data_IF_218958975930
#
_entry.id   IF_218958975930
#
_cell.length_a   1.000
_cell.length_b   1.000
_cell.length_c   1.000
_cell.angle_alpha   90.00
_cell.angle_beta   90.00
_cell.angle_gamma   90.00
#
_symmetry.space_group_name_H-M   'P 1'
#
loop_
_entity.id
_entity.type
_entity.pdbx_description
1 polymer ?
#
# COMPACT_ATOMS: atom_id res chain seq x y z
N UNK A 1 -6.37 -14.95 9.03
CA UNK A 1 -5.49 -15.20 8.77
C UNK A 1 -4.39 -14.42 10.22
N UNK A 2 -4.23 -13.53 10.15
CA UNK A 2 -3.80 -12.77 11.06
C UNK A 2 -4.48 -11.71 12.32
N UNK A 3 -5.99 -11.76 11.61
CA UNK A 3 -6.15 -10.99 12.76
C UNK A 3 -7.27 -9.98 12.52
N UNK A 4 -6.87 -8.69 11.05
CA UNK A 4 -7.22 -8.46 10.87
C UNK A 4 -8.87 -8.78 9.77
N UNK A 5 -9.67 -8.22 11.03
CA UNK A 5 -11.30 -8.49 11.12
C UNK A 5 -12.69 -7.47 11.89
N UNK A 6 -13.64 -7.55 11.20
CA UNK A 6 -14.37 -6.85 12.08
C UNK A 6 -14.80 -7.55 13.58
N UNK A 7 -14.75 -8.80 13.74
CA UNK A 7 -14.77 -9.31 14.96
C UNK A 7 -13.88 -9.23 16.04
N UNK A 8 -12.36 -9.64 15.20
CA UNK A 8 -11.18 -9.36 16.33
C UNK A 8 -11.38 -7.22 16.98
N UNK A 9 -11.17 -6.82 15.63
CA UNK A 9 -11.65 -5.19 15.81
C UNK A 9 -12.56 -4.84 17.15
N UNK A 10 -13.52 -5.20 16.68
CA UNK A 10 -15.20 -5.43 18.05
C UNK A 10 -14.48 -6.16 19.31
N UNK A 11 -13.68 -7.74 20.10
CA UNK A 11 -13.46 -7.45 20.75
C UNK A 11 -12.29 -7.22 21.48
N UNK A 12 -11.61 -6.27 20.78
CA UNK A 12 -11.07 -5.05 21.61
C UNK A 12 -11.16 -3.70 21.43
N UNK A 13 -12.61 -3.59 21.09
CA UNK A 13 -12.96 -2.16 21.23
C UNK A 13 -12.48 -1.08 20.62
N UNK A 14 -11.89 -1.33 19.05
CA UNK A 14 -11.44 -0.72 18.18
C UNK A 14 -12.12 0.18 17.39
N UNK A 15 -14.06 -0.28 17.57
CA UNK A 15 -14.78 0.10 16.39
C UNK A 15 -15.69 1.34 17.29
N UNK A 16 -15.92 2.26 15.97
CA UNK A 16 -17.22 3.36 16.69
C UNK A 16 -17.97 3.45 14.96
N UNK A 17 -19.41 3.96 15.37
CA UNK A 17 -20.64 3.72 14.19
C UNK A 17 -20.83 5.05 14.15
N UNK A 18 -20.03 5.74 13.06
CA UNK A 18 -20.16 7.41 12.76
C UNK A 18 -21.27 7.64 11.89
N UNK A 19 -21.99 8.92 12.59
CA UNK A 19 -23.15 9.10 11.69
C UNK A 19 -23.15 10.21 10.95
N UNK A 20 -23.82 10.29 9.78
CA UNK A 20 -24.10 11.15 8.75
C UNK A 20 -22.55 11.58 7.78
N UNK A 21 -21.62 11.06 7.93
CA UNK A 21 -20.39 10.68 7.36
C UNK A 21 -20.64 11.03 5.76
N UNK A 22 -20.24 12.14 5.14
CA UNK A 22 -20.43 12.14 3.86
C UNK A 22 -22.11 12.59 3.77
N UNK A 23 -22.74 12.91 4.74
CA UNK A 23 -24.30 12.95 4.20
C UNK A 23 -24.94 11.62 4.00
N UNK A 24 -24.36 10.79 4.53
CA UNK A 24 -25.15 9.06 4.33
C UNK A 24 -26.25 8.55 5.91
N UNK A 25 -27.21 8.46 5.24
CA UNK A 25 -28.83 8.04 6.34
C UNK A 25 -27.73 7.00 7.13
N UNK A 26 -26.96 6.25 6.79
CA UNK A 26 -26.97 5.09 7.31
C UNK A 26 -25.27 5.46 8.45
N UNK A 27 -25.24 4.83 9.10
CA UNK A 27 -23.80 4.77 10.05
C UNK A 27 -23.06 3.78 9.06
N UNK A 28 -21.49 4.72 9.42
CA UNK A 28 -20.46 4.31 9.05
C UNK A 28 -19.35 3.71 9.95
N UNK A 29 -18.73 2.61 10.18
CA UNK A 29 -17.60 1.71 10.97
C UNK A 29 -16.65 2.47 11.00
N UNK A 30 -16.16 2.67 12.20
CA UNK A 30 -14.78 3.93 11.45
C UNK A 30 -13.49 3.06 12.69
N UNK A 31 -12.26 2.70 12.22
CA UNK A 31 -11.40 2.60 13.58
C UNK A 31 -11.13 3.07 14.60
N UNK A 32 -11.28 3.31 15.27
CA UNK A 32 -10.75 4.63 16.69
C UNK A 32 -9.87 4.14 17.15
N UNK A 33 -9.53 2.98 17.45
CA UNK A 33 -8.15 2.61 18.18
C UNK A 33 -6.39 3.71 18.37
N UNK A 34 -5.93 3.98 19.41
CA UNK A 34 -5.21 5.12 19.18
C UNK A 34 -4.21 5.09 18.34
N UNK A 35 -3.28 3.83 17.83
CA UNK A 35 -2.40 4.05 16.92
C UNK A 35 -2.65 4.01 15.60
N UNK A 36 -3.59 3.47 15.51
CA UNK A 36 -4.63 3.64 13.86
C UNK A 36 -5.13 5.05 13.59
N UNK A 37 -5.94 5.41 14.24
CA UNK A 37 -6.20 6.32 14.29
C UNK A 37 -5.47 7.87 14.32
N UNK A 38 -3.96 7.64 15.34
CA UNK A 38 -2.87 8.83 14.89
C UNK A 38 -2.25 8.32 14.01
N UNK A 39 -2.01 7.36 13.10
CA UNK A 39 -1.40 7.28 11.81
C UNK A 39 -2.44 7.80 10.68
N UNK A 40 -4.37 7.44 10.99
CA UNK A 40 -4.61 7.89 9.71
C UNK A 40 -4.97 9.56 9.89
N UNK A 41 -5.03 10.09 10.81
CA UNK A 41 -5.08 11.73 11.37
C UNK A 41 -3.60 11.96 10.22
N UNK A 42 -2.83 11.45 10.68
CA UNK A 42 -1.22 12.50 9.93
C UNK A 42 -1.11 11.79 8.88
N UNK A 43 -1.84 10.70 8.12
CA UNK A 43 -2.23 10.02 6.47
C UNK A 43 -2.80 11.31 5.76
N UNK A 44 -3.91 11.73 6.01
CA UNK A 44 -4.54 12.65 5.73
C UNK A 44 -4.77 13.88 5.89
N UNK A 45 -3.91 14.30 7.29
CA UNK A 45 -3.68 15.70 7.16
C UNK A 45 -4.67 16.04 8.38
N UNK A 46 -5.80 15.56 8.81
CA UNK A 46 -7.09 15.90 9.34
C UNK A 46 -7.28 14.98 10.96
N UNK A 47 -6.84 16.47 11.77
CA UNK A 47 -7.00 15.99 13.22
C UNK A 47 -8.21 15.77 13.86
N UNK A 48 -8.95 16.35 13.20
CA UNK A 48 -10.64 16.17 13.52
C UNK A 48 -11.24 14.65 13.04
N UNK A 49 -10.49 13.92 12.72
CA UNK A 49 -10.99 12.62 12.32
C UNK A 49 -11.33 11.82 13.67
N UNK A 50 -11.95 10.78 13.16
CA UNK A 50 -12.71 10.31 14.69
C UNK A 50 -12.15 8.70 14.53
N UNK A 51 -11.96 8.26 13.05
CA UNK A 51 -11.39 6.92 12.70
C UNK A 51 -10.92 6.77 11.03
N UNK A 52 -10.36 5.50 11.27
CA UNK A 52 -10.14 5.53 9.53
C UNK A 52 -11.14 4.13 9.27
N UNK A 53 -12.03 4.74 8.27
CA UNK A 53 -13.06 4.24 7.50
C UNK A 53 -13.37 2.88 7.27
N UNK A 54 -13.77 2.17 7.30
CA UNK A 54 -14.00 0.55 7.28
C UNK A 54 -15.29 0.13 6.00
N UNK A 55 -15.04 -0.44 4.88
CA UNK A 55 -15.76 -0.74 4.00
C UNK A 55 -16.11 -2.53 3.97
N UNK A 56 -17.82 -2.44 3.99
CA UNK A 56 -18.09 -4.25 3.73
C UNK A 56 -17.83 -4.65 1.95
N UNK A 57 -16.81 -5.12 1.94
CA UNK A 57 -16.58 -6.24 0.45
C UNK A 57 -17.18 -7.56 0.57
N UNK A 58 -18.41 -7.64 0.36
CA UNK A 58 -18.70 -9.40 0.06
C UNK A 58 -19.16 -10.06 1.43
N UNK A 59 -19.08 -9.49 2.86
CA UNK A 59 -19.43 -9.69 4.14
C UNK A 59 -17.88 -9.51 4.78
N UNK A 60 -16.46 -9.32 4.21
CA UNK A 60 -15.80 -8.48 4.73
C UNK A 60 -15.23 -7.58 4.84
N UNK A 61 -14.71 -7.03 6.28
CA UNK A 61 -14.56 -5.67 6.94
C UNK A 61 -12.89 -5.50 6.22
N UNK A 62 -12.81 -4.50 5.67
CA UNK A 62 -11.46 -3.68 5.18
C UNK A 62 -11.39 -2.07 4.72
N UNK A 63 -10.11 -1.66 4.44
CA UNK A 63 -10.09 -0.14 4.12
C UNK A 63 -11.15 0.39 3.37
N UNK A 64 -11.42 1.32 3.38
CA UNK A 64 -12.83 1.83 2.55
C UNK A 64 -11.69 2.31 1.19
N UNK A 65 -12.25 1.74 0.41
CA UNK A 65 -11.64 2.42 -1.30
C UNK A 65 -11.11 3.36 -1.23
N UNK A 66 -12.72 4.59 -1.15
CA UNK A 66 -12.36 5.72 -1.17
C UNK A 66 -11.55 6.56 -0.43
N UNK A 67 -11.42 5.71 0.44
CA UNK A 67 -10.31 6.63 1.57
C UNK A 67 -8.79 6.27 1.33
N UNK A 68 -8.63 4.63 0.81
CA UNK A 68 -7.71 4.20 0.67
C UNK A 68 -7.50 2.84 -0.08
N UNK A 69 -7.68 2.92 -1.43
CA UNK A 69 -7.73 2.30 -2.59
C UNK A 69 -6.70 1.54 -3.00
N UNK A 70 -5.22 2.31 -2.51
CA UNK A 70 -3.96 1.09 -3.10
C UNK A 70 -3.35 0.89 -1.75
N UNK A 71 -3.75 1.00 -0.78
CA UNK A 71 -3.92 -0.21 0.54
C UNK A 71 -3.76 -1.29 0.67
N UNK A 72 -3.39 -2.48 1.03
CA UNK A 72 -2.86 -3.33 1.04
C UNK A 72 -4.22 -4.61 1.64
N UNK A 73 -4.81 -3.57 2.37
CA UNK A 73 -6.64 -4.06 2.85
C UNK A 73 -7.37 -4.05 2.88
N UNK A 74 -7.47 -2.91 1.37
CA UNK A 74 -8.58 -2.33 0.66
C UNK A 74 -8.88 -3.28 0.12
N UNK A 75 -10.18 -3.31 -0.21
CA UNK A 75 -10.73 -4.30 -1.55
C UNK A 75 -9.79 -4.48 -3.24
N UNK A 76 -9.00 -4.04 -3.58
CA UNK A 76 -7.94 -3.75 -4.87
C UNK A 76 -7.02 -3.83 -4.13
N UNK A 77 -6.36 -4.19 -2.94
CA UNK A 77 -5.29 -4.60 -2.53
C UNK A 77 -4.66 -5.57 -3.05
N UNK A 78 -5.25 -7.01 -3.78
CA UNK A 78 -4.69 -7.74 -4.26
C UNK A 78 -4.53 -7.46 -5.56
N UNK A 79 -5.12 -6.87 -6.45
CA UNK A 79 -5.28 -6.44 -8.03
C UNK A 79 -4.70 -5.00 -8.27
N UNK A 80 -4.20 -4.28 -7.23
CA UNK A 80 -3.75 -2.58 -7.59
C UNK A 80 -2.18 -2.61 -6.86
N UNK A 81 -1.83 -1.92 -6.34
CA UNK A 81 -0.62 -1.88 -5.54
C UNK A 81 -0.03 -2.48 -4.25
N UNK A 82 -1.54 -2.49 -3.37
CA UNK A 82 -1.46 -3.55 -1.89
C UNK A 82 -0.50 -3.26 -1.31
N UNK A 83 -0.38 -1.52 -0.81
CA UNK A 83 0.44 -1.07 0.22
C UNK A 83 0.74 -1.34 1.21
N UNK A 84 1.33 -1.96 1.84
CA UNK A 84 1.46 -2.27 3.61
C UNK A 84 2.05 -0.68 4.02
N UNK A 85 0.92 -0.37 4.37
CA UNK A 85 0.60 0.93 4.97
C UNK A 85 0.66 1.01 6.43
N UNK A 86 1.27 1.83 7.12
CA UNK A 86 1.10 2.63 8.21
C UNK A 86 -0.44 2.50 9.21
N UNK A 87 -1.51 2.01 8.48
CA UNK A 87 -2.98 1.82 8.47
C UNK A 87 -3.17 0.65 8.99
N UNK A 88 -2.45 -0.46 8.03
CA UNK A 88 -3.21 -1.79 8.37
C UNK A 88 -1.63 -2.03 9.67
N UNK A 89 -0.21 -1.78 9.41
CA UNK A 89 0.33 -1.86 10.93
C UNK A 89 0.12 -1.27 11.64
N UNK A 90 -0.82 -0.21 11.72
CA UNK A 90 -1.24 0.53 13.16
C UNK A 90 -2.63 -0.55 13.73
N UNK A 91 -3.41 -0.76 12.76
CA UNK A 91 -4.54 -1.76 13.05
C UNK A 91 -4.24 -3.15 13.78
N UNK A 92 -3.10 -3.56 13.30
CA UNK A 92 -2.39 -5.09 13.82
C UNK A 92 -1.57 -4.94 15.35
N UNK A 93 -1.11 -3.38 15.51
CA UNK A 93 -0.49 -2.92 16.51
C UNK A 93 -1.69 -3.19 17.75
N UNK A 94 -2.60 -2.14 17.37
CA UNK A 94 -3.61 -1.90 18.37
C UNK A 94 -4.73 -2.95 18.94
N UNK A 95 -4.05 -4.21 17.50
CA UNK A 95 -5.16 -5.80 18.36
C UNK A 95 -4.23 -6.00 19.37
N UNK A 96 -3.02 -5.78 20.03
CA UNK A 96 -2.01 -6.34 20.67
C UNK A 96 -1.67 -7.68 20.13
N UNK A 97 -1.31 -7.67 18.99
CA UNK A 97 -0.69 -9.26 18.91
C UNK A 97 0.42 -9.00 18.28
N UNK A 98 0.98 -8.19 17.38
CA UNK A 98 1.88 -7.98 16.53
C UNK A 98 2.66 -6.78 17.18
N UNK A 99 4.02 -5.89 17.10
CA UNK A 99 3.96 -4.41 17.02
C UNK A 99 4.57 -4.14 15.58
N UNK A 100 4.81 -3.12 15.16
CA UNK A 100 4.79 -2.24 13.90
C UNK A 100 6.36 -2.02 14.34
N UNK A 101 7.50 -2.47 13.46
CA UNK A 101 8.56 -2.29 12.94
C UNK A 101 8.33 -0.48 12.29
N UNK A 102 8.17 0.20 13.15
CA UNK A 102 8.38 1.53 12.41
C UNK A 102 9.51 2.29 11.51
N UNK A 103 9.33 2.70 10.51
CA UNK A 103 10.07 3.41 9.19
C UNK A 103 9.68 2.08 8.19
N UNK A 104 9.08 1.17 8.42
CA UNK A 104 9.35 0.44 7.22
C UNK A 104 7.56 0.14 6.32
N UNK A 105 6.56 1.16 6.75
CA UNK A 105 5.09 1.77 6.22
C UNK A 105 5.46 1.88 4.66
N UNK A 106 4.97 1.32 3.84
CA UNK A 106 4.93 2.00 2.83
C UNK A 106 4.07 3.46 2.46
N UNK A 107 4.93 4.06 2.06
CA UNK A 107 3.91 5.26 1.63
C UNK A 107 3.01 5.09 0.07
N UNK A 108 1.68 5.33 0.88
CA UNK A 108 0.77 5.64 0.12
C UNK A 108 0.29 6.97 -0.43
N UNK A 109 0.38 7.53 -1.93
CA UNK A 109 -0.02 8.89 -2.57
C UNK A 109 -1.50 9.00 -2.25
N UNK A 110 -2.38 8.35 -2.74
CA UNK A 110 -3.46 7.89 -2.50
C UNK A 110 -4.05 8.58 -0.74
N UNK A 111 -4.91 10.07 -0.71
CA UNK A 111 -5.33 9.92 0.11
C UNK A 111 -4.31 11.39 1.18
N UNK A 112 -3.01 10.79 0.99
CA UNK A 112 -1.69 11.98 1.01
C UNK A 112 -1.97 13.36 1.71
N UNK A 113 -2.49 13.68 3.16
CA UNK A 113 -2.43 15.28 3.07
C UNK A 113 -3.33 15.76 2.52
N UNK A 114 -4.31 15.03 1.90
CA UNK A 114 -6.02 15.42 1.43
C UNK A 114 -6.63 16.26 2.10
N UNK A 115 -6.39 16.70 3.47
CA UNK A 115 -6.86 17.64 4.43
C UNK A 115 -8.68 16.54 5.24
N UNK A 116 -8.73 17.60 5.72
CA UNK A 116 -10.77 16.69 6.54
C UNK A 116 -11.71 16.83 5.14
N UNK A 117 -11.84 18.05 4.50
CA UNK A 117 -12.60 17.97 3.40
C UNK A 117 -12.90 17.41 2.33
N UNK A 118 -11.23 16.76 2.27
CA UNK A 118 -11.27 15.44 1.55
C UNK A 118 -12.56 13.77 2.34
N UNK A 119 -12.45 13.51 3.53
CA UNK A 119 -12.98 12.75 4.37
C UNK A 119 -14.37 13.25 4.11
N UNK A 120 -14.88 14.71 4.56
CA UNK A 120 -16.07 15.32 5.21
C UNK A 120 -17.43 15.71 4.25
N UNK A 121 -16.81 16.03 2.91
CA UNK A 121 -17.07 16.35 1.90
C UNK A 121 -17.63 14.66 1.06
N UNK A 122 -18.71 15.03 0.29
CA UNK A 122 -19.24 13.83 -0.53
C UNK A 122 -18.16 14.22 -1.91
N UNK A 123 -18.13 13.42 -2.99
CA UNK A 123 -18.09 13.81 -4.12
C UNK A 123 -19.15 14.30 -4.74
N UNK A 124 -18.36 15.50 -5.67
CA UNK A 124 -19.10 16.29 -6.38
C UNK A 124 -18.09 16.53 -7.71
N UNK A 125 -18.66 17.26 -8.70
CA UNK A 125 -18.22 17.92 -10.33
C UNK A 125 -17.15 18.15 -10.20
N UNK A 126 -16.77 19.28 -8.81
CA UNK A 126 -15.50 19.74 -8.81
C UNK A 126 -14.59 18.74 -8.16
N UNK A 127 -14.58 17.47 -7.73
CA UNK A 127 -13.73 16.93 -6.56
C UNK A 127 -12.36 16.25 -8.02
N UNK A 128 -12.88 15.96 -8.89
CA UNK A 128 -11.39 15.61 -10.02
C UNK A 128 -10.75 16.73 -10.34
N UNK A 129 -11.18 17.63 -9.97
CA UNK A 129 -9.86 19.27 -9.95
C UNK A 129 -9.67 19.46 -8.49
N UNK A 130 -10.14 19.01 -7.40
CA UNK A 130 -9.74 19.35 -6.18
C UNK A 130 -8.47 18.30 -5.81
N UNK A 131 -8.84 17.07 -6.08
CA UNK A 131 -8.12 15.97 -5.98
C UNK A 131 -7.69 15.39 -7.22
N UNK A 132 -6.99 15.63 -8.64
CA UNK A 132 -6.28 15.42 -9.56
C UNK A 132 -5.66 13.64 -9.69
N UNK A 133 -4.77 13.72 -8.76
CA UNK A 133 -4.15 12.80 -8.36
C UNK A 133 -4.86 11.40 -7.94
N UNK A 134 -6.09 11.41 -7.56
CA UNK A 134 -7.32 10.33 -6.91
C UNK A 134 -8.23 10.02 -8.05
N UNK A 135 -9.08 11.04 -8.51
CA UNK A 135 -10.35 10.97 -9.10
C UNK A 135 -9.94 11.79 -10.06
N UNK A 136 -10.82 11.34 -11.29
CA UNK A 136 -11.01 11.51 -12.24
C UNK A 136 -12.71 12.40 -13.10
N UNK A 137 -12.43 12.86 -14.11
CA UNK A 137 -13.79 13.29 -14.50
C UNK A 137 -14.40 12.08 -15.55
N UNK A 138 -15.83 12.09 -15.08
CA UNK A 138 -16.60 10.83 -16.08
C UNK A 138 -16.73 10.89 -17.11
N UNK A 139 -16.79 12.34 -17.92
CA UNK A 139 -17.02 12.83 -19.35
C UNK A 139 -15.52 13.05 -19.46
N UNK A 140 -14.47 12.30 -18.69
CA UNK A 140 -12.93 11.97 -19.48
C UNK A 140 -12.73 10.53 -19.82
N UNK A 141 -13.94 9.67 -19.95
CA UNK A 141 -13.74 8.33 -19.78
C UNK A 141 -13.09 7.61 -21.10
N UNK A 142 -12.82 8.57 -22.01
CA UNK A 142 -11.30 7.98 -23.55
C UNK A 142 -10.00 8.74 -23.03
N UNK A 143 -10.31 8.99 -21.71
CA UNK A 143 -9.13 9.55 -21.25
C UNK A 143 -7.73 8.45 -20.63
N UNK A 144 -7.09 8.13 -21.34
CA UNK A 144 -5.45 7.22 -21.00
C UNK A 144 -5.13 7.83 -19.93
N UNK A 145 -5.01 7.44 -18.61
CA UNK A 145 -3.85 7.84 -17.16
C UNK A 145 -2.98 7.16 -16.44
N UNK A 146 -2.14 7.69 -15.73
CA UNK A 146 -1.52 6.63 -14.52
C UNK A 146 -2.48 6.18 -13.95
N UNK A 147 -2.66 5.28 -13.14
CA UNK A 147 -2.77 4.72 -11.63
C UNK A 147 -2.01 5.45 -10.91
N UNK A 148 -3.10 5.22 -9.54
CA UNK A 148 -2.57 6.71 -8.40
C UNK A 148 -1.24 5.87 -7.68
N UNK A 149 -0.68 4.24 -8.15
CA UNK A 149 0.04 3.80 -7.64
C UNK A 149 1.37 4.16 -9.09
N UNK A 150 1.33 4.51 -10.14
CA UNK A 150 1.93 4.87 -11.08
C UNK A 150 2.50 3.34 -11.70
N UNK A 151 1.90 2.01 -11.27
CA UNK A 151 2.19 0.79 -11.75
C UNK A 151 1.60 0.34 -13.48
N UNK A 152 0.64 1.15 -13.56
CA UNK A 152 -0.05 0.64 -15.07
C UNK A 152 -0.80 1.45 -15.51
N UNK A 153 -1.08 2.19 -16.85
CA UNK A 153 -1.53 2.81 -17.82
C UNK A 153 -3.05 2.78 -17.09
N UNK A 154 -4.21 3.23 -16.94
CA UNK A 154 -5.71 2.90 -16.66
C UNK A 154 -6.42 3.94 -17.55
N UNK A 155 -7.86 3.69 -17.26
CA UNK A 155 -9.09 4.64 -18.09
C UNK A 155 -9.93 5.62 -16.96
N UNK A 156 -10.43 6.81 -16.80
CA UNK A 156 -11.32 6.65 -15.96
C UNK A 156 -12.36 6.20 -16.16
N UNK A 157 -13.11 5.29 -15.71
CA UNK A 157 -14.39 4.04 -15.62
C UNK A 157 -14.40 3.86 -14.14
N UNK A 158 -13.79 3.66 -13.23
CA UNK A 158 -14.48 2.64 -12.37
C UNK A 158 -15.14 3.97 -11.33
N UNK A 159 -15.72 3.21 -10.60
CA UNK A 159 -16.43 3.98 -9.14
C UNK A 159 -16.58 3.20 -8.13
N UNK A 160 -16.75 4.01 -7.20
CA UNK A 160 -16.25 3.51 -5.63
C UNK A 160 -17.74 2.54 -5.10
N UNK A 161 -18.67 2.90 -5.92
CA UNK A 161 -19.71 1.59 -6.27
C UNK A 161 -19.76 0.26 -6.94
N UNK A 162 -18.87 -0.99 -5.75
CA UNK A 162 -19.06 -1.82 -6.18
C UNK A 162 -20.35 -2.42 -6.29
N UNK A 163 -20.60 -3.13 -7.04
CA UNK A 163 -22.39 -3.91 -7.79
C UNK A 163 -22.40 -4.35 -6.74
N UNK A 164 -21.96 -5.06 -5.49
CA UNK A 164 -22.78 -5.35 -4.50
C UNK A 164 -22.00 -4.82 -3.17
N UNK A 165 -21.88 -3.21 -2.98
CA UNK A 165 -21.82 -2.86 -1.37
C UNK A 165 -23.39 -3.19 -1.12
N UNK A 166 -23.38 -3.20 0.44
CA UNK A 166 -24.59 -3.11 1.12
C UNK A 166 -24.79 -1.57 1.86
N UNK A 167 -24.07 -0.53 1.04
CA UNK A 167 -23.86 0.78 1.59
C UNK A 167 -25.15 1.84 0.46
N UNK A 168 -25.81 2.43 1.47
CA UNK A 168 -26.33 3.33 0.80
C UNK A 168 -25.41 5.12 0.17
N UNK A 169 -24.08 4.18 -0.47
CA UNK A 169 -23.48 4.95 -1.58
C UNK A 169 -24.01 5.88 -1.91
N UNK A 170 -24.37 7.33 -1.90
CA UNK A 170 -25.15 8.16 -3.06
C UNK A 170 -24.35 8.72 -3.71
N UNK A 171 -22.71 8.49 -3.26
CA UNK A 171 -21.28 9.27 -3.41
C UNK A 171 -21.21 8.12 -4.84
N UNK A 172 -20.94 8.88 -6.50
CA UNK A 172 -20.18 8.94 -7.41
C UNK A 172 -19.13 9.73 -7.26
N UNK A 173 -17.75 8.68 -7.21
CA UNK A 173 -16.40 9.54 -7.82
C UNK A 173 -15.60 8.41 -8.81
N UNK A 174 -15.38 8.71 -9.83
CA UNK A 174 -14.58 8.27 -10.71
C UNK A 174 -12.56 8.11 -10.75
N UNK A 175 -12.23 7.19 -10.90
CA UNK A 175 -10.48 7.08 -10.30
C UNK A 175 -10.21 6.06 -11.64
N UNK A 176 -8.80 6.32 -11.82
CA UNK A 176 -8.70 5.70 -12.94
C UNK A 176 -7.77 4.52 -12.49
N UNK A 177 -8.38 3.57 -13.09
CA UNK A 177 -8.50 2.26 -12.81
C UNK A 177 -7.81 1.24 -14.38
N UNK A 178 -7.19 -0.10 -14.00
CA UNK A 178 -6.49 -0.54 -15.18
C UNK A 178 -8.43 -1.62 -15.74
N UNK A 179 -8.40 -1.60 -16.36
CA UNK A 179 -9.03 -2.94 -17.38
C UNK A 179 -9.40 -4.11 -16.51
N UNK A 180 -10.39 -4.89 -16.22
CA UNK A 180 -10.27 -6.16 -15.65
C UNK A 180 -9.50 -7.04 -16.58
N UNK A 181 -8.93 -7.01 -17.26
CA UNK A 181 -7.65 -7.95 -18.00
C UNK A 181 -6.15 -7.47 -17.64
N UNK A 182 -6.43 -6.81 -16.54
CA UNK A 182 -5.09 -6.25 -15.66
C UNK A 182 -4.07 -6.08 -16.00
N UNK A 183 -3.14 -7.37 -16.39
CA UNK A 183 -1.69 -7.70 -16.44
C UNK A 183 -0.95 -6.88 -17.78
N UNK A 184 -2.10 -6.46 -18.49
CA UNK A 184 -1.09 -6.49 -20.09
C UNK A 184 -1.66 -4.71 -20.35
N UNK A 185 -1.75 -4.03 -18.95
CA UNK A 185 -1.43 -2.41 -18.70
C UNK A 185 -0.54 -2.39 -17.80
N UNK A 186 -0.11 -3.11 -17.19
CA UNK A 186 1.35 -2.96 -16.17
C UNK A 186 2.69 -2.40 -17.31
N UNK A 187 3.37 -1.32 -16.92
CA UNK A 187 4.15 -0.71 -17.49
C UNK A 187 5.42 -1.87 -16.94
N UNK A 188 5.49 -2.87 -15.87
CA UNK A 188 6.86 -4.07 -15.96
C UNK A 188 6.58 -5.08 -17.23
N UNK A 189 5.45 -5.03 -18.03
CA UNK A 189 5.05 -6.65 -18.38
C UNK A 189 6.19 -6.41 -19.86
N UNK A 190 6.09 -6.88 -20.39
CA UNK A 190 7.09 -7.73 -21.40
C UNK A 190 6.59 -7.62 -22.65
N UNK A 191 5.67 -8.06 -22.47
CA UNK A 191 4.99 -8.60 -23.84
C UNK A 191 3.57 -8.42 -25.04
N UNK A 192 3.77 -7.02 -24.58
CA UNK A 192 3.03 -5.25 -25.45
C UNK A 192 3.43 -4.55 -25.63
N UNK A 193 4.65 -3.87 -26.55
CA UNK A 193 4.90 -2.61 -26.53
C UNK A 193 3.37 -1.72 -27.98
N UNK A 194 2.95 -2.46 -28.43
CA UNK A 194 1.88 -1.67 -29.09
C UNK A 194 0.84 -1.38 -28.51
N UNK A 195 0.28 -1.29 -27.03
CA UNK A 195 -0.90 -0.65 -26.67
C UNK A 195 -1.05 0.44 -26.21
N UNK A 196 0.27 1.08 -26.11
CA UNK A 196 0.24 2.76 -25.79
C UNK A 196 1.48 3.42 -26.68
N UNK A 197 1.25 3.68 -27.61
CA UNK A 197 2.53 4.58 -28.46
C UNK A 197 3.45 5.56 -27.67
N UNK A 198 4.94 5.42 -28.10
CA UNK A 198 5.69 6.23 -26.92
C UNK A 198 5.85 5.56 -26.11
N UNK A 199 5.37 4.53 -25.36
CA UNK A 199 5.97 3.60 -24.13
C UNK A 199 7.21 2.53 -24.24
N UNK A 200 7.97 2.88 -23.27
CA UNK A 200 9.13 1.82 -22.98
C UNK A 200 8.24 0.83 -22.01
N UNK A 201 7.97 -0.19 -22.03
CA UNK A 201 7.66 -1.38 -21.03
C UNK A 201 9.07 -2.11 -20.71
N UNK A 202 8.77 -2.98 -19.87
CA UNK A 202 9.52 -3.99 -19.34
C UNK A 202 9.98 -3.57 -17.35
N UNK A 203 10.66 -4.31 -17.12
CA UNK A 203 11.21 -4.66 -15.94
C UNK A 203 12.26 -2.70 -15.50
N UNK A 204 11.29 -2.84 -14.26
CA UNK A 204 11.76 -1.41 -13.85
C UNK A 204 10.90 -0.07 -14.46
N UNK A 205 9.72 0.04 -15.43
CA UNK A 205 9.24 0.65 -15.95
C UNK A 205 8.15 0.96 -15.49
N UNK A 206 7.62 2.10 -15.24
CA UNK A 206 6.59 3.07 -14.40
C UNK A 206 5.81 4.53 -15.29
N UNK A 207 4.56 4.00 -14.45
CA UNK A 207 3.93 4.69 -15.79
C UNK A 207 3.74 6.89 -15.47
N UNK A 208 4.33 7.18 -16.02
CA UNK A 208 5.02 8.76 -16.05
C UNK A 208 3.67 9.78 -16.69
N UNK A 209 3.16 10.73 -16.04
CA UNK A 209 2.24 11.75 -17.06
C UNK A 209 3.02 12.45 -17.75
N UNK A 210 2.13 12.39 -19.02
CA UNK A 210 2.53 13.19 -19.96
C UNK A 210 1.29 14.20 -20.71
N UNK A 211 2.26 15.25 -21.40
CA UNK A 211 1.38 15.87 -21.85
C UNK A 211 0.38 15.33 -22.92
N UNK A 212 -0.94 15.87 -23.13
CA UNK A 212 -1.81 15.10 -23.86
C UNK A 212 -1.58 14.62 -25.54
N UNK A 213 -1.54 13.98 -26.08
CA UNK A 213 -1.62 13.16 -27.56
C UNK A 213 -2.83 12.47 -27.66
N UNK A 214 -2.97 12.33 -29.02
CA UNK A 214 -4.10 11.89 -29.47
C UNK A 214 -3.61 10.56 -30.53
N UNK A 215 -4.67 9.31 -29.56
CA UNK A 215 -4.31 8.12 -30.07
C UNK A 215 -5.20 7.45 -30.86
N UNK A 216 -4.82 6.59 -32.46
CA UNK A 216 -6.30 5.83 -32.67
C UNK A 216 -5.46 4.63 -32.44
N UNK A 217 -6.31 3.88 -31.92
CA UNK A 217 -7.15 2.29 -31.76
C UNK A 217 -7.37 1.42 -32.97
N UNK A 218 -6.18 0.76 -33.65
CA UNK A 218 -6.91 0.23 -35.19
C UNK A 218 -7.52 -0.93 -34.89
N UNK A 219 -7.89 -1.01 -33.84
CA UNK A 219 -8.60 -2.75 -32.68
C UNK A 219 -10.11 -1.80 -32.30
N UNK A 220 -10.53 -0.80 -31.81
CA UNK A 220 -11.59 -0.25 -30.91
C UNK A 220 -12.12 0.44 -31.85
N UNK A 221 -13.24 -0.27 -32.12
CA UNK A 221 -14.15 0.97 -32.78
C UNK A 221 -14.47 2.62 -32.64
N UNK A 222 -13.87 2.97 -33.62
CA UNK A 222 -13.67 4.47 -33.93
C UNK A 222 -13.98 5.28 -32.73
N UNK A 223 -12.91 4.99 -31.87
CA UNK A 223 -12.91 5.70 -30.75
C UNK A 223 -11.09 6.65 -30.74
N UNK A 224 -11.20 8.06 -31.02
CA UNK A 224 -9.60 8.73 -30.45
C UNK A 224 -9.44 8.62 -29.22
N UNK A 225 -8.64 7.94 -28.32
CA UNK A 225 -8.13 8.36 -27.25
C UNK A 225 -7.38 9.45 -26.99
N UNK A 226 -7.57 10.13 -25.90
CA UNK A 226 -6.63 11.44 -25.36
C UNK A 226 -5.68 10.52 -24.32
N UNK A 227 -4.13 10.84 -24.73
CA UNK A 227 -3.36 9.41 -23.56
C UNK A 227 -2.66 10.91 -22.95
N UNK A 228 -2.16 10.80 -21.43
CA UNK A 228 -2.05 11.68 -20.68
C UNK A 228 -0.78 11.00 -19.79
N UNK A 229 -0.87 9.75 -20.38
CA UNK A 229 0.55 8.85 -20.09
C UNK A 229 1.39 7.74 -20.69
N UNK A 230 2.52 7.86 -19.85
CA UNK A 230 3.39 6.32 -21.10
C UNK A 230 4.44 6.04 -19.93
N UNK A 231 4.62 4.71 -20.27
CA UNK A 231 5.73 3.91 -19.79
C UNK A 231 6.90 4.16 -19.70
N UNK A 232 7.75 4.50 -19.06
CA UNK A 232 9.64 4.96 -18.91
C UNK A 232 10.03 3.77 -18.08
N UNK A 233 11.22 3.35 -18.38
CA UNK A 233 12.23 2.73 -17.23
C UNK A 233 12.46 3.90 -16.01
N UNK A 234 12.70 3.28 -15.23
CA UNK A 234 13.14 4.86 -14.26
C UNK A 234 13.90 4.15 -13.26
N UNK A 235 15.16 4.78 -12.88
CA UNK A 235 16.33 4.42 -11.97
C UNK A 235 15.87 5.62 -11.18
N UNK A 236 16.52 4.84 -9.86
CA UNK A 236 16.37 5.96 -8.30
C UNK A 236 18.24 5.91 -7.96
N UNK A 237 18.73 7.23 -7.77
CA UNK A 237 19.97 6.91 -7.50
C UNK A 237 20.18 8.37 -6.28
N UNK A 238 20.20 8.48 -4.88
CA UNK A 238 20.39 9.46 -3.98
C UNK A 238 19.73 10.14 -3.79
N UNK A 239 18.26 9.56 -3.95
CA UNK A 239 16.71 10.42 -3.79
C UNK A 239 16.48 11.31 -5.12
N UNK A 240 17.21 10.83 -6.40
CA UNK A 240 16.80 11.51 -7.48
C UNK A 240 16.46 10.51 -8.47
N UNK A 241 15.42 10.87 -9.18
CA UNK A 241 14.98 9.86 -10.55
C UNK A 241 15.84 10.12 -11.86
N UNK A 242 15.77 9.43 -12.70
CA UNK A 242 16.42 9.35 -13.94
C UNK A 242 15.55 8.43 -14.63
N UNK A 243 15.04 9.39 -15.89
CA UNK A 243 14.41 7.98 -16.69
C UNK A 243 14.98 7.75 -18.26
N UNK A 244 14.69 6.68 -18.43
CA UNK A 244 14.78 6.10 -19.87
C UNK A 244 13.43 5.83 -20.68
N UNK A 245 13.14 6.92 -22.13
CA UNK A 245 12.19 6.94 -22.20
C UNK A 245 12.17 5.95 -23.69
N UNK A 246 11.39 5.59 -24.32
CA UNK A 246 10.97 4.92 -25.83
C UNK A 246 12.04 5.86 -26.71
N UNK A 247 13.17 5.25 -27.45
CA UNK A 247 14.06 5.96 -28.27
C UNK A 247 14.83 6.80 -27.53
N UNK A 248 14.99 6.92 -26.14
CA UNK A 248 16.37 7.42 -25.49
C UNK A 248 17.02 6.20 -25.10
N UNK A 249 18.89 6.83 -25.56
CA UNK A 249 19.97 5.98 -25.54
C UNK A 249 20.57 5.23 -24.13
N UNK A 250 19.79 6.52 -23.04
CA UNK A 250 20.52 6.69 -22.21
C UNK A 250 19.44 7.09 -20.81
N UNK A 251 19.50 6.82 -19.14
CA UNK A 251 18.66 6.93 -18.04
C UNK A 251 19.45 9.04 -18.67
N UNK A 252 17.97 9.49 -18.37
CA UNK A 252 18.18 10.93 -18.29
C UNK A 252 18.12 11.85 -16.81
N UNK A 253 18.15 12.66 -16.37
CA UNK A 253 17.92 13.44 -14.84
C UNK A 253 16.42 13.76 -15.25
N UNK A 254 15.93 13.38 -14.60
CA UNK A 254 14.23 13.87 -14.27
C UNK A 254 14.28 14.75 -12.50
N UNK A 255 14.03 15.63 -12.61
CA UNK A 255 14.19 16.61 -11.60
C UNK A 255 12.31 16.79 -11.29
N UNK A 256 11.99 16.33 -9.90
CA UNK A 256 10.72 16.47 -9.86
C UNK A 256 9.92 17.62 -10.02
N UNK A 257 8.35 17.68 -10.59
CA UNK A 257 7.96 18.11 -11.56
C UNK A 257 8.61 19.22 -12.86
N UNK A 258 9.56 18.79 -13.02
CA UNK A 258 10.08 19.24 -14.45
C UNK A 258 9.59 18.57 -16.01
N UNK A 259 10.06 18.47 -17.04
CA UNK A 259 9.80 17.65 -18.02
C UNK A 259 11.20 17.32 -18.47
N UNK A 260 10.63 16.20 -19.86
CA UNK A 260 11.34 15.92 -20.48
C UNK A 260 10.99 15.80 -21.84
N UNK A 261 11.53 15.78 -22.69
CA UNK A 261 11.32 15.76 -24.16
C UNK A 261 11.29 14.41 -25.25
N UNK A 262 10.96 13.41 -24.85
CA UNK A 262 10.99 12.36 -25.58
C UNK A 262 11.45 12.54 -27.06
N UNK A 263 12.23 11.49 -27.54
CA UNK A 263 13.10 11.50 -29.10
C UNK A 263 12.74 11.06 -30.41
N UNK A 264 11.57 9.94 -29.30
CA UNK A 264 10.35 9.16 -30.23
C UNK A 264 9.28 9.87 -31.12
N UNK A 265 9.16 9.45 -32.78
CA UNK A 265 8.71 9.79 -33.44
C UNK A 265 6.73 9.95 -33.19
N UNK A 266 6.65 9.00 -31.94
CA UNK A 266 4.81 9.68 -31.39
C UNK A 266 4.88 10.38 -30.59
N UNK A 267 6.68 11.04 -30.32
CA UNK A 267 5.77 12.71 -29.74
C UNK A 267 5.46 13.87 -30.33
N UNK A 268 5.68 13.21 -31.81
CA UNK A 268 5.46 14.63 -32.94
C UNK A 268 4.67 15.44 -32.64
N UNK A 269 5.54 16.83 -32.43
CA UNK A 269 4.84 18.09 -31.67
C UNK A 269 5.01 18.67 -30.35
N UNK A 270 5.98 17.64 -30.08
CA UNK A 270 6.99 18.61 -28.45
C UNK A 270 6.20 18.00 -27.47
N UNK A 271 5.20 16.56 -27.60
CA UNK A 271 4.66 16.52 -26.23
C UNK A 271 5.83 15.97 -25.26
N UNK A 272 6.08 16.15 -24.01
CA UNK A 272 6.67 16.07 -22.78
C UNK A 272 6.30 15.24 -21.95
N UNK A 273 6.77 14.61 -21.02
CA UNK A 273 6.80 13.76 -19.70
C UNK A 273 7.10 14.40 -18.78
N UNK A 274 6.26 14.34 -17.85
CA UNK A 274 6.65 14.97 -16.51
C UNK A 274 6.84 14.18 -15.60
N UNK A 275 8.20 14.78 -15.15
CA UNK A 275 9.03 13.81 -13.97
C UNK A 275 8.27 13.78 -12.70
N UNK A 276 8.51 12.36 -12.02
CA UNK A 276 7.32 12.23 -11.19
C UNK A 276 8.27 12.43 -9.70
N UNK A 277 7.53 12.35 -8.41
CA UNK A 277 8.45 12.34 -7.69
C UNK A 277 9.18 11.23 -7.07
N UNK A 278 9.77 11.79 -6.41
CA UNK A 278 11.02 9.98 -5.86
C UNK A 278 9.78 9.05 -5.24
N UNK A 279 9.41 9.44 -4.26
CA UNK A 279 8.44 9.17 -3.32
C UNK A 279 7.34 7.96 -4.27
N UNK A 280 7.22 8.28 -5.21
CA UNK A 280 5.99 7.53 -5.88
C UNK A 280 6.50 6.69 -6.90
N UNK A 281 7.61 6.50 -7.15
CA UNK A 281 8.30 5.40 -8.20
C UNK A 281 9.35 4.30 -7.25
N UNK A 282 10.14 5.05 -6.32
CA UNK A 282 11.39 4.60 -5.73
C UNK A 282 11.48 3.95 -4.29
N UNK A 283 10.14 4.34 -3.75
CA UNK A 283 9.95 3.26 -2.42
C UNK A 283 9.69 2.09 -2.58
N UNK A 284 8.74 1.34 -3.93
CA UNK A 284 8.65 0.24 -4.17
C UNK A 284 9.40 0.30 -5.27
N UNK A 285 9.56 -1.44 -6.01
CA UNK A 285 9.13 -1.30 -7.26
C UNK A 285 8.89 -1.30 -8.39
N UNK A 286 9.25 -1.69 -9.54
CA UNK A 286 8.20 -1.87 -10.71
C UNK A 286 7.01 -3.09 -10.64
N UNK A 287 7.52 -4.15 -9.89
CA UNK A 287 6.84 -4.79 -9.90
C UNK A 287 5.88 -5.37 -8.38
N UNK A 288 5.98 -3.96 -7.47
CA UNK A 288 5.25 -4.06 -6.50
C UNK A 288 6.29 -4.41 -4.96
N UNK A 289 7.32 -5.08 -5.59
CA UNK A 289 8.12 -5.27 -4.11
C UNK A 289 9.02 -4.05 -3.51
N UNK A 290 8.95 -4.01 -2.17
CA UNK A 290 9.16 -3.37 -1.06
C UNK A 290 10.62 -2.94 -1.82
N UNK A 291 10.78 -1.20 -1.97
CA UNK A 291 12.20 -1.20 -1.58
C UNK A 291 12.93 -0.44 -0.17
N UNK A 292 11.98 -0.80 0.63
CA UNK A 292 12.37 0.50 1.96
C UNK A 292 13.33 -0.53 2.39
N UNK A 293 14.34 0.13 2.99
CA UNK A 293 15.49 -0.64 3.73
C UNK A 293 15.88 0.16 5.13
N UNK A 294 15.61 -0.71 6.06
CA UNK A 294 16.45 0.00 7.93
C UNK A 294 17.34 0.55 7.15
N UNK A 295 17.66 1.60 7.43
CA UNK A 295 18.74 2.79 7.37
C UNK A 295 18.68 2.16 9.36
N UNK A 296 19.49 1.30 9.33
CA UNK A 296 20.37 1.15 11.31
C UNK A 296 20.78 2.30 11.07
N UNK A 297 20.26 3.68 12.01
CA UNK A 297 21.31 4.32 11.93
C UNK A 297 20.03 5.66 12.35
N UNK A 298 18.97 5.63 13.43
CA UNK A 298 18.62 6.96 14.54
C UNK A 298 17.30 6.06 15.36
N UNK A 299 18.14 5.09 16.15
CA UNK A 299 17.79 4.96 17.56
C UNK A 299 18.55 5.96 19.10
N UNK A 300 18.15 7.51 18.40
CA UNK A 300 18.72 8.75 19.20
C UNK A 300 17.30 8.95 19.76
N UNK A 301 17.11 8.39 21.49
CA UNK A 301 16.30 8.97 22.27
C UNK A 301 14.88 9.21 22.20
N UNK A 302 14.16 8.38 23.00
CA UNK A 302 12.88 8.30 23.11
C UNK A 302 12.78 9.56 23.64
N UNK A 303 11.80 10.57 23.12
CA UNK A 303 11.42 11.69 24.38
C UNK A 303 10.43 11.14 24.79
N UNK A 304 10.45 10.52 26.24
CA UNK A 304 9.29 10.00 26.99
C UNK A 304 9.32 11.40 27.94
N UNK A 305 8.31 11.79 27.56
CA UNK A 305 7.37 12.99 28.20
C UNK A 305 8.03 12.56 29.59
N UNK A 306 8.57 13.65 30.87
CA UNK A 306 8.72 13.20 32.50
C UNK A 306 7.30 13.81 32.58
N UNK A 307 6.61 13.03 32.90
CA UNK A 307 5.15 13.09 33.84
C UNK A 307 5.78 13.77 35.24
N UNK A 308 5.29 15.36 35.63
CA UNK A 308 5.74 15.61 36.99
C UNK A 308 4.98 15.23 37.50
N UNK A 309 5.07 14.41 38.31
CA UNK A 309 4.09 13.52 39.78
C UNK A 309 5.26 14.97 41.03
N UNK A 310 4.09 16.08 41.25
CA UNK A 310 4.65 16.86 42.30
C UNK A 310 4.49 15.96 43.50
N UNK A 311 5.82 16.02 44.36
CA UNK A 311 5.96 15.77 45.59
C UNK A 311 5.25 16.30 46.79
N UNK A 312 4.09 15.71 47.20
CA UNK A 312 3.63 15.91 48.70
C UNK A 312 4.52 15.60 49.85
N UNK A 313 5.36 16.39 50.58
CA UNK A 313 5.78 16.58 51.79
C UNK A 313 5.34 15.37 52.55
N UNK A 314 5.73 14.79 53.53
CA UNK A 314 5.33 14.29 54.75
C UNK A 314 6.74 13.08 55.48
N UNK A 315 7.09 13.58 56.31
CA UNK A 315 7.37 12.70 57.67
C UNK A 315 8.85 11.74 57.67
N UNK A 316 9.42 12.30 58.36
CA UNK A 316 10.61 11.85 59.16
C UNK A 316 10.41 10.12 59.73
N UNK A 317 11.04 9.25 59.85
CA UNK A 317 11.50 8.47 60.82
C UNK A 317 12.27 7.36 60.88
N UNK A 318 13.50 8.00 61.72
CA UNK A 318 14.58 6.74 62.29
C UNK A 318 14.16 5.65 63.14
N UNK A 319 15.23 5.07 62.48
CA UNK A 319 15.42 3.73 63.63
C UNK A 319 15.26 2.07 62.77
N UNK A 320 16.35 1.20 62.64
CA UNK A 320 17.26 1.31 63.91
C UNK A 320 18.33 -0.13 62.91
N UNK A 321 19.36 -0.34 63.50
CA UNK A 321 20.25 -1.33 63.13
C UNK A 321 20.00 -2.78 63.89
N UNK A 322 19.99 -3.59 62.92
CA UNK A 322 20.32 -5.02 64.11
C UNK A 322 21.07 -5.79 62.79
N UNK A 323 22.34 -6.43 63.60
CA UNK A 323 23.01 -7.42 62.78
C UNK A 323 22.44 -9.05 63.58
N UNK A 324 23.41 -9.89 63.02
CA UNK A 324 23.29 -11.47 63.14
C UNK A 324 22.79 -12.24 62.65
N UNK A 325 23.33 -13.29 61.76
CA UNK A 325 24.76 -14.01 61.88
C UNK A 325 24.87 -15.33 60.73
N UNK A 326 25.40 -15.57 60.24
CA UNK A 326 26.49 -17.16 60.86
C UNK A 326 25.36 -18.59 60.42
N UNK A 327 25.61 -19.39 59.70
CA UNK A 327 26.73 -20.05 59.08
C UNK A 327 26.42 -20.77 58.27
N UNK A 328 26.91 -21.32 57.42
CA UNK A 328 28.47 -22.29 57.01
C UNK A 328 27.80 -23.56 56.01
N UNK A 329 28.40 -24.49 55.60
CA UNK A 329 28.84 -25.25 54.37
C UNK A 329 28.35 -25.92 53.28
N UNK A 330 28.76 -26.04 51.86
CA UNK A 330 30.16 -26.46 52.01
C UNK A 330 30.55 -27.01 51.01
N UNK A 331 31.60 -26.97 50.03
CA UNK A 331 32.71 -28.45 49.79
C UNK A 331 32.46 -28.51 48.40
N UNK A 332 33.16 -28.80 47.20
CA UNK A 332 34.87 -28.84 47.26
C UNK A 332 35.09 -28.68 45.82
N UNK A 333 35.67 -28.09 45.37
CA UNK A 333 36.80 -28.08 43.78
C UNK A 333 37.81 -29.10 43.32
N UNK A 334 37.51 -29.47 42.16
CA UNK A 334 39.11 -29.43 41.58
C UNK A 334 38.82 -30.87 40.41
N UNK A 335 39.35 -30.74 38.99
CA UNK A 335 40.23 -31.79 38.52
C UNK A 335 40.38 -31.65 37.00
N UNK A 336 41.02 -30.76 36.37
CA UNK A 336 41.47 -30.71 35.62
C UNK A 336 42.33 -32.40 34.83
N UNK A 337 42.37 -32.36 33.51
CA UNK A 337 43.85 -32.88 32.97
C UNK A 337 43.61 -32.99 31.49
N UNK A 338 44.66 -32.05 31.25
CA UNK A 338 45.03 -32.05 29.35
C UNK A 338 45.69 -33.14 29.12
N UNK A 339 45.61 -32.91 27.45
CA UNK A 339 46.28 -33.95 26.52
C UNK A 339 46.17 -34.79 26.15
N UNK A 340 46.13 -35.81 24.86
CA UNK A 340 46.92 -35.29 24.07
C UNK A 340 46.63 -35.59 22.46
N UNK A 341 47.66 -35.11 21.53
CA UNK A 341 46.99 -35.79 19.55
C UNK A 341 46.74 -36.64 19.76
N UNK A 342 46.00 -36.75 18.49
CA UNK A 342 46.55 -37.80 17.17
C UNK A 342 46.26 -36.94 15.93
N UNK A 343 46.79 -36.66 14.99
CA UNK A 343 46.52 -36.36 13.31
C UNK A 343 46.81 -37.32 12.64
N UNK A 344 45.61 -37.78 11.98
CA UNK A 344 45.45 -38.12 10.43
C UNK A 344 44.16 -37.81 9.34
N UNK A 345 44.63 -37.05 8.15
CA UNK A 345 43.98 -37.15 7.36
C UNK A 345 43.29 -37.54 6.40
N UNK A 346 42.37 -36.42 5.62
CA UNK A 346 41.50 -36.73 4.78
C UNK A 346 40.69 -37.55 4.34
N UNK A 347 39.16 -37.20 4.22
CA UNK A 347 39.14 -37.30 2.77
C UNK A 347 37.67 -35.95 2.61
N UNK A 348 36.94 -35.51 1.27
CA UNK A 348 36.57 -34.52 0.94
C UNK A 348 34.95 -34.18 0.97
N UNK A 349 34.56 -33.96 0.40
CA UNK A 349 33.18 -33.34 0.15
C UNK A 349 31.69 -33.95 0.69
N UNK A 350 31.39 -32.82 1.33
CA UNK A 350 29.74 -32.92 1.02
C UNK A 350 28.41 -33.33 1.79
N UNK A 351 28.12 -32.59 2.79
CA UNK A 351 27.03 -32.11 3.11
C UNK A 351 26.79 -30.87 4.66
N UNK A 352 26.30 -30.46 4.14
CA UNK A 352 24.44 -30.48 3.79
C UNK A 352 23.63 -29.51 5.26
N UNK A 353 23.24 -28.57 4.78
CA UNK A 353 22.24 -28.03 5.58
C UNK A 353 20.28 -27.78 5.01
N UNK A 354 19.81 -28.28 5.22
CA UNK A 354 18.62 -28.01 5.94
C UNK A 354 17.69 -27.34 5.44
N UNK A 355 16.40 -27.65 5.16
CA UNK A 355 15.21 -26.89 5.52
C UNK A 355 14.81 -25.65 5.14
N UNK A 356 13.91 -25.65 4.35
CA UNK A 356 12.74 -24.61 3.73
C UNK A 356 12.08 -25.22 2.62
N UNK A 357 11.10 -25.86 3.06
CA UNK A 357 10.37 -26.52 2.67
C UNK A 357 9.13 -25.34 1.85
N UNK A 358 8.86 -25.89 0.13
CA UNK A 358 7.78 -25.19 -0.42
C UNK A 358 6.63 -25.62 0.49
N UNK A 359 6.18 -25.01 0.84
CA UNK A 359 4.15 -25.61 0.73
C UNK A 359 3.96 -24.99 -0.09
N UNK A 360 3.46 -25.63 -1.63
CA UNK A 360 2.76 -25.40 -2.07
C UNK A 360 1.11 -26.04 -2.04
N UNK A 361 0.25 -25.03 -1.84
CA UNK A 361 -1.40 -25.80 -1.05
C UNK A 361 -2.02 -26.22 -2.82
N UNK A 362 -2.04 -27.29 -2.65
CA UNK A 362 -3.11 -28.13 -3.71
C UNK A 362 -4.24 -28.20 -3.03
N UNK A 363 -5.45 -27.47 -3.30
CA UNK A 363 -6.77 -27.13 -3.16
C UNK A 363 -7.27 -26.82 -4.51
N UNK A 364 -7.02 -27.55 -5.34
CA UNK A 364 -8.57 -27.18 -6.39
C UNK A 364 -8.31 -28.97 -6.96
N UNK A 365 -10.37 -29.15 -6.68
CA UNK A 365 -10.40 -30.32 -7.41
C UNK A 365 -11.59 -30.75 -6.70
N UNK A 366 -13.01 -29.84 -6.72
CA UNK A 366 -14.21 -30.31 -5.88
C UNK A 366 -15.06 -29.70 -5.68
N UNK A 367 -15.43 -28.43 -7.20
CA UNK A 367 -17.00 -27.60 -6.74
C UNK A 367 -17.03 -27.07 -8.32
N UNK A 368 -16.85 -27.86 -9.28
CA UNK A 368 -17.75 -27.82 -10.86
C UNK A 368 -18.66 -28.58 -11.27
N UNK A 369 -19.30 -28.60 -10.01
CA UNK A 369 -20.38 -29.77 -10.93
C UNK A 369 -22.04 -29.57 -10.26
N UNK A 370 -22.22 -28.03 -9.77
CA UNK A 370 -23.76 -27.94 -9.56
C UNK A 370 -23.99 -26.70 -10.37
N UNK A 371 -23.29 -25.87 -11.41
CA UNK A 371 -23.98 -24.55 -11.93
C UNK A 371 -23.84 -25.12 -13.92
N UNK A 372 -24.60 -26.21 -13.71
CA UNK A 372 -25.46 -26.54 -15.34
C UNK A 372 -26.48 -27.25 -14.74
N UNK A 373 -27.59 -26.59 -14.21
CA UNK A 373 -29.25 -27.45 -13.94
C UNK A 373 -29.78 -25.82 -13.96
N UNK A 374 -30.06 -25.42 -14.12
CA UNK A 374 -30.99 -23.92 -13.90
C UNK A 374 -31.19 -23.06 -14.74
N UNK A 375 -30.81 -23.38 -16.33
CA UNK A 375 -31.64 -22.30 -17.35
C UNK A 375 -32.26 -23.18 -18.63
N UNK A 376 -33.24 -23.57 -17.97
CA UNK A 376 -34.10 -23.82 -18.58
C UNK A 376 -35.74 -24.23 -17.69
N UNK A 377 -36.57 -22.97 -17.50
CA UNK A 377 -38.00 -23.24 -17.18
C UNK A 377 -38.34 -21.89 -16.84
N UNK A 378 -39.11 -20.94 -17.44
CA UNK A 378 -40.02 -20.02 -17.38
C UNK A 378 -40.45 -18.94 -18.47
N UNK A 379 -41.01 -19.56 -19.54
CA UNK A 379 -42.19 -18.88 -20.25
C UNK A 379 -43.43 -19.52 -20.11
N UNK A 380 -44.44 -18.63 -18.99
CA UNK A 380 -45.72 -19.02 -18.99
C UNK A 380 -46.71 -18.30 -20.52
N UNK A 381 -47.51 -19.07 -21.05
CA UNK A 381 -48.62 -18.83 -22.18
C UNK A 381 -49.07 -17.75 -22.41
#
# INVERSE_FOLDING_TARGET
>A
ALGFSMEQMKKHDMLLNETGVRGSSSPVTVVKSPVTLSKAKRHYGCNTLKGMEMFNYKGAYVWSVRNAKDELMSPFGATVAGYYTALTMAAFEDLGYYRAVWGMEEPMVWGNNSGCEFLDNPCSEKTPTTYPGMFCDKNDELSIRCTSNRQAIGMCFRNFKAPEASSDEKETCFFVSQPDSGKEQLCSAEHRNDIIPGSLRGKGSWCLDAESFTFKSDTASNGNFVVHAVCAMVQCEEGKVKVKYLGGSDFESCPEGEFITPKSPHFKGGGRVKCPRYEEVCTIAADGSSLINLKKDDHGKGDHGKDDHGKGDHGKDDHGKGDHGKDDHGKDDHGKDDNENDDNENDDYGKGDHDGCAAAVVLSSLLLAVIAAMVVATVPL
#
